data_IF_782286012199
#
_entry.id   IF_782286012199
#
_cell.length_a   1.000
_cell.length_b   1.000
_cell.length_c   1.000
_cell.angle_alpha   90.00
_cell.angle_beta   90.00
_cell.angle_gamma   90.00
#
_symmetry.space_group_name_H-M   'P 1'
#
loop_
_entity.id
_entity.type
_entity.pdbx_description
1 polymer ?
#
# COMPACT_ATOMS: atom_id res chain seq x y z
N UNK A 1 28.91 33.56 -10.52
CA UNK A 1 28.76 31.69 -10.55
C UNK A 1 27.67 31.43 -11.51
N UNK A 2 28.25 30.30 -12.53
CA UNK A 2 27.58 30.40 -13.59
C UNK A 2 26.49 29.09 -13.12
N UNK A 3 25.05 29.78 -12.97
CA UNK A 3 23.82 29.24 -12.72
C UNK A 3 23.09 28.07 -13.55
N UNK A 4 23.75 27.04 -13.16
CA UNK A 4 23.00 25.49 -14.08
C UNK A 4 21.73 25.95 -13.79
N UNK A 5 21.26 25.94 -15.22
CA UNK A 5 19.62 26.02 -15.35
C UNK A 5 19.78 24.26 -15.80
N UNK A 6 19.05 23.67 -14.42
CA UNK A 6 18.61 22.49 -15.57
C UNK A 6 17.71 21.99 -16.11
N UNK A 7 17.38 21.99 -17.20
CA UNK A 7 16.42 22.05 -18.26
C UNK A 7 15.57 20.41 -17.95
N UNK A 8 14.31 21.37 -17.50
CA UNK A 8 12.84 20.13 -17.36
C UNK A 8 12.08 20.03 -18.69
N UNK A 9 11.78 18.74 -19.37
CA UNK A 9 11.18 18.40 -20.08
C UNK A 9 9.74 18.59 -19.53
N UNK A 10 8.68 19.49 -19.90
CA UNK A 10 7.53 19.54 -19.64
C UNK A 10 6.46 18.63 -19.75
N UNK A 11 6.76 17.94 -20.65
CA UNK A 11 5.86 16.56 -21.30
C UNK A 11 6.27 15.96 -19.95
N UNK A 12 7.48 15.19 -19.84
CA UNK A 12 7.69 13.84 -18.80
C UNK A 12 7.57 14.69 -17.29
N UNK A 13 7.49 15.90 -17.11
CA UNK A 13 7.17 16.49 -15.87
C UNK A 13 5.65 16.47 -15.30
N UNK A 14 4.65 16.63 -16.91
CA UNK A 14 3.56 16.28 -16.01
C UNK A 14 3.20 14.57 -16.24
N UNK A 15 3.65 13.58 -16.90
CA UNK A 15 3.48 12.49 -16.91
C UNK A 15 3.47 12.09 -15.19
N UNK A 16 5.37 12.56 -14.85
CA UNK A 16 5.17 11.81 -13.73
C UNK A 16 4.60 12.56 -12.45
N UNK A 17 4.23 14.01 -12.21
CA UNK A 17 3.29 14.29 -11.45
C UNK A 17 2.00 13.59 -11.67
N UNK A 18 1.33 13.55 -13.00
CA UNK A 18 -0.33 12.85 -12.84
C UNK A 18 -0.21 11.58 -12.22
N UNK A 19 0.91 10.82 -13.08
CA UNK A 19 0.66 9.37 -12.33
C UNK A 19 0.92 9.32 -11.21
N UNK A 20 1.64 10.05 -10.75
CA UNK A 20 2.10 10.11 -8.81
C UNK A 20 0.60 10.34 -8.14
N UNK A 21 -0.24 11.49 -8.78
CA UNK A 21 -1.51 12.08 -8.49
C UNK A 21 -2.62 10.85 -8.27
N UNK A 22 -2.41 9.75 -9.35
CA UNK A 22 -3.76 8.87 -9.44
C UNK A 22 -4.49 9.17 -10.76
N UNK A 23 -3.92 10.14 -11.56
CA UNK A 23 -4.68 10.17 -13.02
C UNK A 23 -4.68 8.84 -13.98
N UNK A 24 -5.97 8.75 -14.61
CA UNK A 24 -6.43 8.29 -15.73
C UNK A 24 -5.17 7.88 -16.69
N UNK A 25 -4.73 6.37 -17.42
CA UNK A 25 -3.42 7.05 -18.19
C UNK A 25 -3.96 7.74 -19.90
N UNK A 26 -5.47 7.75 -19.66
CA UNK A 26 -5.78 8.39 -21.08
C UNK A 26 -5.95 9.67 -20.58
N UNK A 27 -6.27 10.31 -19.47
CA UNK A 27 -6.12 11.77 -19.03
C UNK A 27 -4.40 12.06 -18.94
N UNK A 28 -3.68 11.85 -18.41
CA UNK A 28 -2.32 11.97 -18.70
C UNK A 28 -2.05 12.05 -20.05
N UNK A 29 -2.09 11.10 -21.24
CA UNK A 29 -2.08 11.18 -22.67
C UNK A 29 -2.14 12.67 -23.21
N UNK A 30 -3.82 12.91 -22.50
CA UNK A 30 -4.19 14.02 -22.80
C UNK A 30 -4.06 15.17 -22.23
N UNK A 31 -3.71 15.23 -21.13
CA UNK A 31 -2.94 16.45 -20.50
C UNK A 31 -1.46 16.57 -20.93
N UNK A 32 -0.59 15.78 -21.36
CA UNK A 32 0.73 15.82 -22.52
C UNK A 32 0.22 16.31 -23.63
N UNK A 33 -0.65 16.32 -24.49
CA UNK A 33 -0.79 16.34 -25.98
C UNK A 33 -1.69 18.06 -25.59
N UNK A 34 -2.28 18.16 -24.66
CA UNK A 34 -3.12 19.71 -24.74
C UNK A 34 -1.85 20.21 -23.72
N UNK A 35 -1.50 20.35 -22.82
CA UNK A 35 -0.90 21.43 -22.14
C UNK A 35 0.25 21.46 -21.95
N UNK A 36 1.04 20.51 -22.62
CA UNK A 36 2.70 20.19 -22.56
C UNK A 36 3.31 21.25 -23.32
N UNK A 37 3.05 21.19 -24.79
CA UNK A 37 3.50 22.64 -25.51
C UNK A 37 3.42 23.77 -24.77
N UNK A 38 2.50 24.19 -23.83
CA UNK A 38 1.90 25.51 -23.19
C UNK A 38 2.56 25.69 -21.94
N UNK A 39 3.55 24.80 -21.70
CA UNK A 39 4.63 25.04 -20.34
C UNK A 39 5.97 25.53 -20.96
N UNK A 40 6.25 26.79 -20.44
CA UNK A 40 7.85 26.70 -20.84
C UNK A 40 8.59 27.02 -19.26
N UNK A 41 10.25 26.78 -20.20
CA UNK A 41 11.27 26.71 -18.64
C UNK A 41 11.48 28.41 -18.57
N UNK A 42 11.12 28.77 -17.46
CA UNK A 42 11.65 31.02 -17.22
C UNK A 42 12.43 30.39 -15.43
N UNK A 43 13.11 30.95 -15.74
CA UNK A 43 13.93 30.90 -14.25
C UNK A 43 13.82 29.68 -13.81
N UNK A 44 13.94 28.73 -14.07
CA UNK A 44 13.93 27.45 -13.61
C UNK A 44 12.52 26.71 -13.12
N UNK A 45 11.85 27.10 -13.10
CA UNK A 45 10.32 26.70 -13.49
C UNK A 45 9.60 26.77 -14.35
N UNK A 46 9.03 25.59 -14.57
CA UNK A 46 8.07 25.50 -15.80
C UNK A 46 6.79 26.20 -15.70
N UNK A 47 6.38 27.65 -16.41
CA UNK A 47 5.55 28.45 -16.26
C UNK A 47 4.40 28.21 -17.74
N UNK A 48 3.02 27.97 -17.43
CA UNK A 48 1.76 27.89 -18.26
C UNK A 48 1.97 29.39 -18.69
N UNK A 49 2.00 29.26 -20.10
CA UNK A 49 2.22 30.45 -21.18
C UNK A 49 1.06 29.94 -22.81
N UNK A 50 -0.05 29.23 -22.13
CA UNK A 50 -1.04 29.03 -22.97
C UNK A 50 -1.90 30.08 -23.27
N UNK A 51 -2.97 30.14 -23.76
CA UNK A 51 -3.89 30.71 -24.30
C UNK A 51 -4.99 30.60 -22.59
N UNK A 52 -5.20 30.20 -22.17
CA UNK A 52 -6.68 29.81 -21.02
C UNK A 52 -5.48 30.39 -19.82
N UNK A 53 -5.92 31.91 -19.85
CA UNK A 53 -6.72 32.78 -18.59
C UNK A 53 -6.70 32.49 -17.39
N UNK A 54 -6.82 31.33 -16.98
CA UNK A 54 -7.16 30.75 -15.62
C UNK A 54 -6.13 29.72 -15.01
N UNK A 55 -4.70 29.49 -16.16
CA UNK A 55 -3.99 28.60 -15.82
C UNK A 55 -2.11 30.22 -15.88
N UNK A 56 -2.68 31.48 -16.76
CA UNK A 56 -1.49 32.37 -16.65
C UNK A 56 -0.56 32.10 -15.42
N UNK A 57 0.29 31.98 -16.01
CA UNK A 57 1.55 32.36 -14.68
C UNK A 57 1.44 30.86 -13.98
N UNK A 58 0.60 29.86 -13.72
CA UNK A 58 0.75 28.58 -12.83
C UNK A 58 1.78 28.27 -13.42
N UNK A 59 2.60 27.49 -11.69
CA UNK A 59 3.99 26.15 -11.97
C UNK A 59 3.15 25.22 -12.40
N UNK A 60 3.69 24.23 -13.49
CA UNK A 60 3.15 22.63 -13.59
C UNK A 60 3.18 22.12 -12.11
N UNK A 61 3.55 22.16 -11.02
CA UNK A 61 3.03 21.34 -9.93
C UNK A 61 2.13 21.96 -9.18
N UNK A 62 1.44 23.12 -9.48
CA UNK A 62 -0.01 23.77 -8.89
C UNK A 62 -0.93 23.14 -9.87
N UNK A 63 -0.59 23.78 -11.57
CA UNK A 63 -2.13 23.00 -12.54
C UNK A 63 -1.85 21.31 -12.17
N UNK A 64 -0.36 20.52 -11.95
CA UNK A 64 -0.71 19.13 -11.88
C UNK A 64 -0.99 18.89 -9.80
N UNK A 65 -1.18 19.68 -9.68
CA UNK A 65 -2.17 19.44 -8.06
C UNK A 65 -3.06 18.85 -7.82
N UNK A 66 -2.93 17.73 -7.02
CA UNK A 66 -4.27 16.62 -6.93
C UNK A 66 -5.82 17.55 -6.76
N UNK A 67 -5.78 18.53 -5.67
CA UNK A 67 -7.16 19.45 -5.32
C UNK A 67 -7.59 19.90 -6.45
N UNK A 68 -6.21 20.69 -7.53
CA UNK A 68 -6.92 21.44 -8.27
C UNK A 68 -6.94 20.84 -9.16
N UNK A 69 -6.86 19.41 -9.76
CA UNK A 69 -7.28 18.40 -10.59
C UNK A 69 -8.58 17.99 -10.63
N UNK A 70 -8.70 17.78 -9.21
CA UNK A 70 -9.70 16.97 -8.62
C UNK A 70 -11.29 18.05 -8.83
N UNK A 71 -10.98 18.96 -8.83
CA UNK A 71 -12.11 20.56 -8.77
C UNK A 71 -12.42 20.74 -10.55
N UNK A 72 -11.24 20.65 -11.03
CA UNK A 72 -11.78 21.10 -13.07
C UNK A 72 -12.01 20.09 -13.92
N UNK A 73 -11.22 18.79 -13.38
CA UNK A 73 -11.12 17.59 -14.12
C UNK A 73 -11.27 16.52 -13.14
N UNK A 74 -12.45 15.74 -12.78
CA UNK A 74 -12.96 15.11 -11.55
C UNK A 74 -12.92 13.55 -12.60
N UNK A 75 -13.18 13.21 -13.52
CA UNK A 75 -13.19 12.44 -14.44
C UNK A 75 -11.64 12.11 -14.93
N UNK A 76 -10.88 12.97 -15.04
CA UNK A 76 -9.51 12.04 -14.78
C UNK A 76 -8.85 11.39 -13.95
N UNK A 77 -9.33 11.21 -12.78
CA UNK A 77 -8.81 10.34 -11.93
C UNK A 77 -9.90 9.04 -12.43
N UNK A 78 -9.50 8.04 -11.36
CA UNK A 78 -9.97 6.94 -11.06
C UNK A 78 -11.32 7.07 -10.07
N UNK A 79 -12.19 6.87 -10.17
CA UNK A 79 -13.24 6.98 -9.11
C UNK A 79 -13.10 6.31 -8.15
N UNK A 80 -13.48 7.05 -7.02
CA UNK A 80 -13.05 6.74 -5.39
C UNK A 80 -13.13 5.34 -5.14
N UNK A 81 -14.03 4.89 -6.07
CA UNK A 81 -14.59 3.33 -6.02
C UNK A 81 -13.41 2.62 -6.58
N UNK A 82 -12.79 2.61 -7.02
CA UNK A 82 -11.59 2.14 -7.47
C UNK A 82 -10.72 1.16 -6.34
N UNK A 83 -10.37 2.12 -4.92
CA UNK A 83 -9.99 1.89 -3.68
C UNK A 83 -10.91 0.36 -3.13
N UNK A 84 -12.45 0.80 -3.25
CA UNK A 84 -13.22 -0.12 -2.68
C UNK A 84 -13.39 -1.43 -3.57
N UNK A 85 -13.20 -1.53 -5.12
CA UNK A 85 -12.97 -2.40 -6.04
C UNK A 85 -11.81 -3.13 -5.53
N UNK A 86 -10.60 -2.87 -5.54
CA UNK A 86 -9.67 -3.50 -5.59
C UNK A 86 -9.92 -4.50 -4.18
N UNK A 87 -10.77 -4.06 -3.29
CA UNK A 87 -10.42 -4.70 -1.80
C UNK A 87 -11.07 -5.53 -2.28
N UNK A 88 -12.75 -5.60 -2.56
CA UNK A 88 -13.77 -6.37 -3.20
C UNK A 88 -13.08 -7.19 -4.42
N UNK A 89 -12.45 -7.10 -5.15
CA UNK A 89 -11.35 -8.16 -5.91
C UNK A 89 -10.65 -8.61 -5.39
N UNK A 90 -9.89 -8.42 -4.72
CA UNK A 90 -8.74 -9.47 -4.47
C UNK A 90 -8.29 -9.33 -2.85
N UNK A 91 -9.28 -8.75 -1.92
CA UNK A 91 -9.67 -9.16 -0.26
C UNK A 91 -9.86 -10.07 -0.13
N UNK A 92 -9.97 -10.21 1.32
CA UNK A 92 -10.85 -11.24 1.88
C UNK A 92 -11.88 -12.26 1.48
N UNK A 93 -12.84 -11.45 0.26
CA UNK A 93 -13.72 -12.26 -0.38
C UNK A 93 -13.80 -11.86 -1.28
N UNK A 94 -12.78 -12.06 -2.31
CA UNK A 94 -12.92 -11.64 -3.85
C UNK A 94 -14.28 -12.23 -4.35
N UNK A 95 -14.70 -11.27 -5.42
CA UNK A 95 -16.09 -11.75 -6.32
C UNK A 95 -15.60 -11.96 -7.49
N UNK A 96 -16.16 -12.76 -8.18
CA UNK A 96 -15.92 -13.04 -9.72
C UNK A 96 -16.69 -11.50 -10.45
N UNK A 97 -17.42 -10.79 -9.71
CA UNK A 97 -18.45 -9.57 -10.23
C UNK A 97 -17.37 -8.53 -10.07
N UNK A 98 -17.13 -8.56 -9.05
CA UNK A 98 -16.04 -6.99 -8.82
C UNK A 98 -14.81 -7.26 -9.43
N UNK A 99 -13.76 -8.41 -9.54
CA UNK A 99 -12.71 -8.78 -10.50
C UNK A 99 -13.27 -8.24 -12.21
N UNK A 100 -14.28 -8.67 -12.52
CA UNK A 100 -14.71 -8.41 -13.88
C UNK A 100 -15.29 -6.69 -13.65
N UNK A 101 -16.21 -6.13 -12.79
CA UNK A 101 -15.79 -4.37 -12.80
C UNK A 101 -14.73 -4.45 -12.61
N UNK A 102 -13.58 -4.34 -11.93
CA UNK A 102 -12.20 -3.53 -11.70
C UNK A 102 -11.96 -3.99 -13.40
N UNK A 103 -12.05 -4.69 -13.87
CA UNK A 103 -10.90 -5.43 -15.21
C UNK A 103 -11.98 -4.45 -16.27
N UNK A 104 -13.38 -4.00 -16.52
CA UNK A 104 -13.64 -2.93 -16.88
C UNK A 104 -13.31 -1.68 -17.07
N UNK A 105 -12.89 -1.48 -15.72
CA UNK A 105 -12.88 -0.10 -15.04
C UNK A 105 -11.52 0.29 -15.12
N UNK A 106 -10.26 -0.63 -14.80
CA UNK A 106 -9.08 -0.11 -15.07
C UNK A 106 -8.22 -0.61 -16.33
N UNK A 107 -9.13 -1.54 -17.08
CA UNK A 107 -8.83 -2.28 -17.90
C UNK A 107 -7.80 -3.47 -18.17
N UNK A 108 -7.31 -4.10 -18.87
CA UNK A 108 -6.88 -5.33 -18.66
C UNK A 108 -5.40 -5.11 -18.61
N UNK A 109 -4.51 -4.34 -19.01
CA UNK A 109 -3.25 -3.90 -18.21
C UNK A 109 -3.33 -3.44 -16.74
N UNK A 110 -3.39 -2.54 -16.60
CA UNK A 110 -3.63 -2.23 -15.41
C UNK A 110 -4.08 -3.17 -14.25
N UNK A 111 -4.87 -4.11 -14.59
CA UNK A 111 -5.92 -5.26 -14.15
C UNK A 111 -4.76 -6.14 -13.45
N UNK A 112 -3.69 -6.42 -15.03
CA UNK A 112 -2.48 -7.12 -14.29
C UNK A 112 -1.68 -7.13 -13.29
N UNK A 113 -1.11 -5.45 -13.55
CA UNK A 113 0.01 -5.13 -12.76
C UNK A 113 -1.10 -5.01 -11.07
N UNK A 114 -2.08 -4.74 -11.19
CA UNK A 114 -2.93 -5.03 -9.50
C UNK A 114 -2.91 -5.88 -8.91
N UNK A 115 -2.99 -7.24 -10.01
CA UNK A 115 -3.58 -8.58 -9.98
C UNK A 115 -1.84 -9.03 -9.25
N UNK A 116 -0.91 -8.77 -10.19
CA UNK A 116 0.34 -8.78 -9.43
C UNK A 116 0.86 -7.96 -8.51
N UNK A 117 0.74 -7.28 -8.11
CA UNK A 117 0.44 -6.17 -6.79
C UNK A 117 0.17 -6.35 -5.48
N UNK A 118 -1.08 -7.57 -6.01
CA UNK A 118 -1.99 -7.80 -4.51
C UNK A 118 -1.35 -9.57 -4.46
N UNK A 119 -0.54 -9.97 -5.59
CA UNK A 119 0.29 -11.23 -5.39
C UNK A 119 -1.17 -12.27 -5.59
N UNK A 120 -2.37 -12.08 -6.12
CA UNK A 120 -3.71 -12.17 -6.96
C UNK A 120 -3.26 -13.36 -8.39
N UNK A 121 -4.23 -14.62 -8.00
CA UNK A 121 -4.03 -14.98 -9.36
C UNK A 121 -5.81 -15.12 -9.98
N UNK A 122 -5.83 -15.95 -11.40
CA UNK A 122 -6.95 -15.67 -11.78
C UNK A 122 -7.72 -16.34 -11.18
N UNK A 123 -7.70 -17.14 -9.71
CA UNK A 123 -8.25 -17.97 -9.00
C UNK A 123 -9.38 -17.19 -8.05
N UNK A 124 -9.86 -17.50 -7.31
CA UNK A 124 -10.88 -17.01 -6.52
C UNK A 124 -10.06 -16.83 -5.08
N UNK A 125 -8.95 -17.23 -4.79
CA UNK A 125 -7.97 -16.75 -3.16
C UNK A 125 -7.94 -15.40 -3.37
N UNK A 126 -7.88 -15.01 -2.08
CA UNK A 126 -7.76 -13.58 -1.25
C UNK A 126 -6.13 -13.54 -1.67
N UNK A 127 -5.92 -12.30 -2.43
CA UNK A 127 -4.43 -11.58 -2.21
C UNK A 127 -4.13 -10.89 -1.02
N UNK A 128 -2.28 -10.69 -1.01
CA UNK A 128 -2.34 -9.85 -0.20
C UNK A 128 -2.13 -8.79 -0.53
N UNK A 129 -2.61 -7.51 0.35
CA UNK A 129 -2.72 -6.35 0.08
C UNK A 129 -1.86 -5.45 0.37
N UNK A 130 -1.06 -4.39 -0.43
CA UNK A 130 0.05 -4.30 -0.98
C UNK A 130 0.80 -3.52 0.19
N UNK A 131 0.15 -2.73 0.89
CA UNK A 131 0.20 -1.03 1.83
C UNK A 131 -0.20 -1.37 3.24
N UNK A 132 -1.54 -2.43 4.15
CA UNK A 132 -1.84 -2.51 4.75
C UNK A 132 -0.98 -2.77 6.34
N UNK A 133 -0.15 -2.16 7.36
CA UNK A 133 -0.06 -2.61 8.66
C UNK A 133 -0.63 -3.76 8.89
N UNK A 134 -0.08 -5.09 9.41
CA UNK A 134 -0.77 -6.33 9.85
C UNK A 134 -1.98 -6.12 10.58
N UNK A 135 -3.16 -6.69 10.09
CA UNK A 135 -4.62 -6.63 10.22
C UNK A 135 -4.19 -6.86 11.59
N UNK A 136 -5.34 -6.49 12.76
CA UNK A 136 -4.98 -7.09 14.17
C UNK A 136 -5.18 -8.63 14.18
N UNK A 137 -6.02 -9.21 13.17
CA UNK A 137 -5.90 -10.71 13.32
C UNK A 137 -4.69 -11.33 12.66
N UNK A 138 -3.66 -10.75 12.34
CA UNK A 138 -2.65 -11.11 11.37
C UNK A 138 -1.74 -10.53 12.35
N UNK A 139 -1.34 -10.06 13.54
CA UNK A 139 -0.45 -9.78 14.74
C UNK A 139 -0.45 -10.72 15.61
N UNK A 140 -1.66 -11.83 16.01
CA UNK A 140 -2.08 -12.71 16.74
C UNK A 140 -0.72 -14.04 15.77
N UNK A 141 -0.89 -13.97 14.41
CA UNK A 141 -0.32 -15.21 13.47
C UNK A 141 1.10 -14.91 13.66
N UNK A 142 1.97 -14.01 14.24
CA UNK A 142 3.19 -13.48 14.26
C UNK A 142 4.15 -14.60 14.55
N UNK A 143 4.95 -15.13 14.16
CA UNK A 143 5.93 -16.67 14.67
C UNK A 143 6.03 -16.38 16.40
N UNK A 144 5.79 -14.89 16.90
CA UNK A 144 5.63 -14.87 18.21
C UNK A 144 4.77 -14.45 19.29
N UNK A 145 3.21 -14.70 18.34
CA UNK A 145 2.06 -14.84 18.49
C UNK A 145 1.95 -16.32 18.58
N UNK A 146 2.37 -17.14 17.99
CA UNK A 146 2.12 -18.80 17.83
C UNK A 146 2.99 -19.39 18.96
N UNK A 147 4.71 -18.67 18.99
CA UNK A 147 5.05 -19.17 20.21
C UNK A 147 4.05 -18.95 21.47
N UNK A 148 4.01 -17.75 22.09
CA UNK A 148 3.17 -17.51 23.28
C UNK A 148 1.95 -18.52 23.22
N UNK A 149 1.38 -18.93 22.25
CA UNK A 149 0.20 -19.70 22.23
C UNK A 149 0.64 -21.16 22.95
N UNK A 150 2.04 -21.49 21.95
CA UNK A 150 2.48 -22.79 22.41
C UNK A 150 3.29 -23.23 23.61
N UNK A 151 3.63 -22.13 24.12
CA UNK A 151 4.70 -21.74 25.69
C UNK A 151 3.84 -22.97 26.72
N UNK A 152 4.26 -23.63 27.31
CA UNK A 152 3.70 -23.96 28.59
C UNK A 152 3.60 -23.21 29.75
N UNK A 153 4.30 -21.80 29.95
CA UNK A 153 4.05 -20.99 31.01
C UNK A 153 3.13 -19.89 30.44
N UNK A 154 2.55 -20.03 29.12
CA UNK A 154 2.04 -18.75 28.98
C UNK A 154 0.42 -19.21 29.59
N UNK A 155 -0.04 -18.20 29.61
CA UNK A 155 -1.97 -18.05 30.03
C UNK A 155 -2.66 -18.68 29.51
N UNK A 156 -2.55 -19.13 28.14
CA UNK A 156 -3.18 -19.79 27.24
C UNK A 156 -2.88 -21.30 27.53
N UNK A 157 -1.92 -21.78 27.41
CA UNK A 157 -1.25 -23.25 27.26
C UNK A 157 -0.80 -23.22 28.25
N UNK A 158 -0.72 -22.93 29.24
CA UNK A 158 -0.60 -23.02 31.06
C UNK A 158 -0.80 -25.26 31.13
N UNK A 159 0.92 -25.72 31.23
CA UNK A 159 0.47 -27.27 32.03
C UNK A 159 1.52 -27.75 32.43
N UNK A 160 1.54 -27.97 33.75
CA UNK A 160 2.59 -28.31 34.88
C UNK A 160 3.47 -29.67 34.08
N UNK A 161 2.86 -30.76 33.68
CA UNK A 161 3.07 -32.14 32.80
C UNK A 161 3.93 -31.79 31.67
N UNK A 162 3.09 -30.33 30.83
CA UNK A 162 4.66 -30.05 29.08
C UNK A 162 5.63 -29.29 30.19
N UNK A 163 5.84 -28.87 31.06
CA UNK A 163 6.48 -27.84 31.59
C UNK A 163 7.84 -28.96 31.89
N UNK A 164 7.46 -29.91 32.90
CA UNK A 164 7.87 -31.14 32.89
C UNK A 164 8.89 -31.87 31.74
N UNK A 165 8.29 -32.02 30.84
CA UNK A 165 8.55 -32.64 29.61
C UNK A 165 9.66 -31.26 29.27
N UNK A 166 9.67 -30.39 28.78
CA UNK A 166 10.59 -28.97 28.22
C UNK A 166 11.37 -29.42 28.98
N UNK A 167 11.45 -29.08 30.37
CA UNK A 167 12.61 -29.36 31.30
C UNK A 167 13.22 -30.63 30.83
N UNK A 168 12.75 -31.87 30.75
CA UNK A 168 13.84 -32.98 30.61
C UNK A 168 14.21 -32.83 29.28
N UNK A 169 13.57 -32.38 28.35
CA UNK A 169 14.20 -32.24 26.84
C UNK A 169 15.21 -31.46 26.51
N UNK A 170 14.83 -30.19 27.04
CA UNK A 170 15.63 -28.68 26.96
C UNK A 170 17.05 -28.55 27.81
N UNK A 171 16.35 -29.18 29.05
CA UNK A 171 17.05 -28.85 30.32
C UNK A 171 16.44 -27.47 30.73
N UNK A 172 17.47 -27.39 32.08
CA UNK A 172 16.84 -26.13 33.20
C UNK A 172 17.32 -24.87 32.87
N UNK A 173 18.11 -24.47 31.77
CA UNK A 173 18.79 -23.36 31.42
C UNK A 173 18.09 -22.60 30.31
N UNK A 174 17.49 -23.46 29.38
CA UNK A 174 16.68 -23.33 28.19
C UNK A 174 15.24 -23.52 28.49
N UNK A 175 15.06 -24.22 29.44
CA UNK A 175 13.46 -23.73 29.96
C UNK A 175 13.25 -22.53 30.56
N UNK A 176 13.95 -22.25 31.24
CA UNK A 176 14.54 -21.35 32.24
C UNK A 176 13.77 -19.55 31.09
N UNK A 177 14.83 -19.81 29.96
CA UNK A 177 14.38 -18.48 28.92
C UNK A 177 13.44 -18.27 28.25
N UNK A 178 12.31 -20.15 28.00
CA UNK A 178 11.57 -20.26 27.92
C UNK A 178 9.95 -19.36 28.53
N UNK A 179 10.02 -19.99 29.75
CA UNK A 179 9.50 -19.50 30.63
C UNK A 179 9.35 -17.91 30.81
N UNK A 180 10.47 -17.65 31.16
CA UNK A 180 11.11 -16.07 31.28
C UNK A 180 10.04 -15.32 29.83
N UNK A 181 10.49 -15.81 29.07
CA UNK A 181 9.77 -15.14 27.53
C UNK A 181 7.94 -15.07 27.80
N UNK A 182 7.52 -15.86 28.68
CA UNK A 182 6.05 -16.44 29.06
C UNK A 182 5.78 -14.87 30.29
N UNK A 183 6.56 -14.79 30.73
CA UNK A 183 6.25 -13.36 31.99
C UNK A 183 6.22 -14.79 32.61
N UNK A 184 6.69 -15.94 33.17
CA UNK A 184 7.08 -16.82 34.35
C UNK A 184 8.31 -17.13 34.66
N UNK A 185 7.82 -18.31 35.03
CA UNK A 185 9.09 -18.93 36.30
C UNK A 185 8.52 -20.48 36.28
N UNK A 186 10.23 -20.99 36.17
CA UNK A 186 10.21 -22.79 36.89
C UNK A 186 9.70 -23.35 37.90
N UNK A 187 8.55 -24.02 38.13
CA UNK A 187 8.04 -23.99 39.44
C UNK A 187 6.81 -23.35 39.72
N UNK A 188 6.22 -22.12 38.83
CA UNK A 188 5.47 -21.43 39.14
C UNK A 188 4.07 -22.65 39.48
N UNK A 189 3.44 -22.01 39.96
CA UNK A 189 2.02 -22.89 40.28
C UNK A 189 0.89 -21.90 39.67
N UNK A 190 0.65 -21.05 39.31
CA UNK A 190 -0.33 -20.16 38.25
C UNK A 190 0.82 -19.70 37.02
N UNK A 191 -0.10 -19.72 35.85
CA UNK A 191 0.51 -18.76 35.05
C UNK A 191 0.33 -17.04 35.10
N UNK A 192 1.70 -16.62 34.93
CA UNK A 192 1.22 -15.06 34.50
C UNK A 192 -0.07 -14.39 34.15
N UNK A 193 -0.24 -13.36 35.19
CA UNK A 193 -0.98 -12.52 34.62
C UNK A 193 -1.79 -12.01 33.25
#
# INVERSE_FOLDING_TARGET
MPVEFEYRDPCLTIEDLLVKAGCQPSAVREAIDLFGPQFKNMDGALLYRGSESRFEGMTIEEFCSPAHLKEAKPHWFFADKIVDLEELAFGDKPTLKARGDLMKEVGPALYRELQQRWSADDSLRPGKRPSAAPSPKDRDRTPEGDAKANNPWSKAAWSITRQGQVVKALGLEKAAGIAKSAGSYIGATKPAA
#
